data_IF_973061041764
#
_entry.id   IF_973061041764
#
_cell.length_a   1.000
_cell.length_b   1.000
_cell.length_c   1.000
_cell.angle_alpha   90.00
_cell.angle_beta   90.00
_cell.angle_gamma   90.00
#
_symmetry.space_group_name_H-M   'P 1'
#
loop_
_entity.id
_entity.type
_entity.pdbx_description
1 polymer ?
#
# COMPACT_ATOMS: atom_id res chain seq x y z
N UNK A 1 -61.13 41.87 15.16
CA UNK A 1 -61.54 41.36 13.58
C UNK A 1 -60.82 41.59 12.71
N UNK A 2 -60.18 40.95 12.13
CA UNK A 2 -59.76 40.54 10.42
C UNK A 2 -59.47 41.72 9.84
N UNK A 3 -58.27 41.96 8.87
CA UNK A 3 -57.31 40.88 8.17
C UNK A 3 -56.42 41.94 7.49
N UNK A 4 -55.53 41.50 6.93
CA UNK A 4 -54.86 41.39 5.87
C UNK A 4 -54.22 42.56 5.24
N UNK A 5 -52.82 41.98 4.66
CA UNK A 5 -51.68 42.32 3.41
C UNK A 5 -50.95 43.23 3.97
N UNK A 6 -49.80 43.40 3.84
CA UNK A 6 -48.43 43.60 2.93
C UNK A 6 -47.55 43.08 2.59
N UNK A 7 -46.56 41.96 2.99
CA UNK A 7 -45.91 41.77 1.31
C UNK A 7 -45.01 42.66 1.14
N UNK A 8 -44.21 42.45 2.31
CA UNK A 8 -42.36 42.93 1.92
C UNK A 8 -41.15 41.96 1.78
N UNK A 9 -41.26 41.35 1.18
CA UNK A 9 -39.61 41.27 0.22
C UNK A 9 -38.65 40.56 1.49
N UNK A 10 -38.96 39.16 2.10
CA UNK A 10 -37.59 38.56 2.57
C UNK A 10 -36.77 38.35 0.89
N UNK A 11 -35.71 39.26 0.51
CA UNK A 11 -34.76 38.75 -0.75
C UNK A 11 -33.80 37.92 -0.29
N UNK A 12 -33.97 36.96 -1.11
CA UNK A 12 -33.39 35.58 -0.93
C UNK A 12 -31.67 35.96 -1.33
N UNK A 13 -30.98 36.16 -0.14
CA UNK A 13 -29.22 35.91 -0.64
C UNK A 13 -29.39 34.41 -0.80
N UNK A 14 -29.78 33.59 -1.73
CA UNK A 14 -28.76 32.13 -2.03
C UNK A 14 -27.45 32.40 -2.66
N UNK A 15 -26.75 33.04 -2.29
CA UNK A 15 -25.02 33.02 -2.45
C UNK A 15 -24.72 31.50 -3.00
N UNK A 16 -24.91 31.48 -4.01
CA UNK A 16 -23.94 30.31 -5.08
C UNK A 16 -23.04 30.02 -4.12
N UNK A 17 -23.27 28.66 -3.51
CA UNK A 17 -22.27 27.39 -3.49
C UNK A 17 -22.08 27.00 -4.84
N UNK A 18 -21.44 27.38 -5.77
CA UNK A 18 -21.05 27.42 -6.89
C UNK A 18 -19.32 26.72 -6.77
N UNK A 19 -19.13 26.15 -5.63
CA UNK A 19 -18.30 24.68 -5.88
C UNK A 19 -17.86 24.40 -7.05
N UNK A 20 -16.45 25.18 -7.72
CA UNK A 20 -16.23 24.45 -8.59
C UNK A 20 -15.33 22.93 -8.54
N UNK A 21 -16.32 22.03 -8.61
CA UNK A 21 -15.20 20.57 -9.24
C UNK A 21 -14.71 21.12 -9.81
N UNK A 22 -13.30 21.04 -9.27
CA UNK A 22 -11.76 20.84 -9.54
C UNK A 22 -12.39 19.09 -10.19
N UNK A 23 -12.47 19.01 -11.18
CA UNK A 23 -11.94 17.69 -11.68
C UNK A 23 -11.05 16.75 -11.15
N UNK A 24 -10.64 16.25 -9.85
CA UNK A 24 -9.93 15.52 -9.56
C UNK A 24 -9.69 14.74 -10.25
N UNK A 25 -8.40 14.68 -11.10
CA UNK A 25 -7.52 13.68 -11.80
C UNK A 25 -7.50 12.71 -11.15
N UNK A 26 -8.41 11.57 -11.29
CA UNK A 26 -8.08 10.38 -10.80
C UNK A 26 -7.01 9.94 -11.35
N UNK A 27 -6.20 9.74 -10.05
CA UNK A 27 -4.90 9.08 -10.48
C UNK A 27 -4.88 8.24 -11.17
N UNK A 28 -4.67 7.54 -12.78
CA UNK A 28 -4.31 6.95 -13.51
C UNK A 28 -3.74 5.97 -12.90
N UNK A 29 -4.76 4.53 -12.93
CA UNK A 29 -4.55 3.21 -12.62
C UNK A 29 -2.68 2.82 -12.42
N UNK A 30 -1.66 3.68 -11.93
CA UNK A 30 -0.02 3.34 -12.24
C UNK A 30 -0.17 2.01 -10.93
N UNK A 31 0.36 0.97 -12.01
CA UNK A 31 -0.08 -0.34 -12.07
C UNK A 31 1.15 -1.31 -11.63
N UNK A 32 2.48 -0.65 -11.49
CA UNK A 32 3.54 -1.31 -11.15
C UNK A 32 3.50 -1.07 -9.76
N UNK A 33 3.74 -2.52 -8.83
CA UNK A 33 4.20 -2.37 -7.07
C UNK A 33 5.90 -2.59 -7.43
N UNK A 34 6.17 -2.13 -6.67
CA UNK A 34 7.85 -2.51 -6.41
C UNK A 34 7.76 -2.80 -5.22
N UNK A 35 8.39 -4.09 -4.26
CA UNK A 35 8.41 -4.67 -3.37
C UNK A 35 9.95 -4.99 -3.10
N UNK A 36 10.73 -4.06 -2.14
CA UNK A 36 11.91 -4.28 -2.16
C UNK A 36 12.48 -4.88 -0.33
N UNK A 37 13.06 -6.01 -0.70
CA UNK A 37 13.96 -6.36 0.85
C UNK A 37 15.24 -6.20 0.90
N UNK A 38 15.60 -5.96 1.86
CA UNK A 38 17.10 -5.51 2.53
C UNK A 38 17.55 -6.39 3.52
N UNK A 39 18.30 -7.23 3.57
CA UNK A 39 18.81 -8.37 4.72
C UNK A 39 20.05 -8.36 4.74
N UNK A 40 20.18 -8.67 6.19
CA UNK A 40 21.99 -8.84 6.82
C UNK A 40 21.39 -10.03 7.75
N UNK A 41 22.80 -10.58 7.87
CA UNK A 41 23.03 -11.97 8.62
C UNK A 41 23.02 -11.49 10.03
N UNK A 42 23.59 -10.33 10.20
CA UNK A 42 23.54 -9.73 11.67
C UNK A 42 23.44 -8.23 11.79
N UNK A 43 22.11 -7.99 12.15
CA UNK A 43 22.10 -6.61 13.45
C UNK A 43 23.26 -5.66 13.18
N UNK A 44 24.20 -6.02 13.55
CA UNK A 44 25.54 -5.50 13.89
C UNK A 44 26.56 -4.81 12.72
N UNK A 45 26.03 -5.57 11.75
CA UNK A 45 26.51 -5.53 10.11
C UNK A 45 25.58 -4.80 9.27
N UNK A 46 26.15 -3.79 8.27
CA UNK A 46 25.01 -3.37 7.58
C UNK A 46 24.48 -4.47 6.70
N UNK A 47 23.39 -3.46 5.69
CA UNK A 47 22.82 -4.23 4.95
C UNK A 47 23.33 -5.31 3.67
N UNK A 48 23.62 -6.28 3.42
CA UNK A 48 24.77 -7.37 2.87
C UNK A 48 23.75 -7.46 1.19
N UNK A 49 22.42 -7.43 1.30
CA UNK A 49 22.09 -7.88 -0.03
C UNK A 49 20.22 -6.92 -0.12
N UNK A 50 20.05 -5.85 -0.91
CA UNK A 50 18.87 -5.82 -1.29
C UNK A 50 18.57 -6.21 -2.76
N UNK A 51 17.12 -6.57 -2.96
CA UNK A 51 16.59 -7.02 -3.87
C UNK A 51 15.38 -6.66 -3.88
N UNK A 52 14.61 -6.67 -5.58
CA UNK A 52 13.03 -5.94 -5.72
C UNK A 52 12.53 -6.78 -6.62
N UNK A 53 10.99 -6.87 -6.02
CA UNK A 53 10.18 -8.20 -6.88
C UNK A 53 9.70 -7.01 -7.18
N UNK A 54 8.77 -6.98 -8.79
CA UNK A 54 7.98 -5.48 -9.14
C UNK A 54 6.84 -6.55 -10.28
N UNK A 55 5.46 -6.43 -9.57
CA UNK A 55 4.57 -6.41 -9.98
C UNK A 55 3.53 -5.61 -11.08
N UNK A 56 3.06 -6.47 -12.12
CA UNK A 56 2.25 -5.69 -13.00
C UNK A 56 0.19 -5.68 -12.45
N UNK A 57 -0.46 -5.36 -13.46
CA UNK A 57 -1.89 -5.58 -12.82
C UNK A 57 -2.19 -7.25 -12.93
N UNK A 58 -1.38 -8.07 -12.55
CA UNK A 58 -2.02 -9.14 -12.93
C UNK A 58 -1.81 -10.14 -11.83
N UNK A 59 -2.68 -11.45 -11.41
CA UNK A 59 -2.10 -11.91 -10.36
C UNK A 59 -0.94 -12.71 -10.18
N UNK A 60 -0.24 -12.53 -9.17
CA UNK A 60 0.92 -12.89 -9.07
C UNK A 60 1.81 -13.41 -7.82
N UNK A 61 2.48 -14.04 -8.02
CA UNK A 61 3.19 -14.48 -6.47
C UNK A 61 4.93 -14.95 -6.64
N UNK A 62 5.46 -13.90 -5.62
CA UNK A 62 6.99 -14.31 -6.22
C UNK A 62 7.59 -14.00 -4.59
N UNK A 63 8.89 -14.05 -4.76
CA UNK A 63 9.57 -14.61 -3.31
C UNK A 63 11.49 -14.16 -3.65
N UNK A 64 11.77 -13.62 -3.04
CA UNK A 64 13.43 -13.86 -3.09
C UNK A 64 13.90 -14.89 -1.86
N UNK A 65 14.66 -15.19 -2.15
CA UNK A 65 15.54 -16.09 -0.79
C UNK A 65 16.77 -15.78 -0.77
N UNK A 66 17.09 -15.23 0.77
CA UNK A 66 18.46 -14.81 1.73
C UNK A 66 18.49 -16.52 2.73
N UNK A 67 19.97 -16.35 2.97
CA UNK A 67 20.42 -17.07 4.26
C UNK A 67 19.61 -17.73 4.82
N UNK A 68 18.88 -16.83 5.73
CA UNK A 68 17.96 -17.58 7.11
C UNK A 68 16.50 -17.14 6.89
N UNK A 69 16.26 -16.42 5.74
CA UNK A 69 14.76 -15.97 5.41
C UNK A 69 14.45 -15.57 4.29
N UNK A 70 13.39 -16.06 3.53
CA UNK A 70 12.85 -15.93 2.28
C UNK A 70 11.48 -14.66 2.71
N UNK A 71 12.01 -13.65 1.79
CA UNK A 71 10.37 -12.75 1.10
C UNK A 71 9.81 -13.20 0.30
N UNK A 72 8.09 -12.90 0.32
CA UNK A 72 7.24 -13.26 -0.04
C UNK A 72 6.37 -12.47 -0.42
N UNK A 73 5.79 -11.96 -1.66
CA UNK A 73 5.25 -10.99 -2.02
C UNK A 73 3.96 -11.59 -2.66
N UNK A 74 2.55 -11.62 -2.56
CA UNK A 74 1.52 -12.14 -3.54
C UNK A 74 0.34 -10.85 -3.89
N UNK A 75 0.57 -10.70 -5.39
CA UNK A 75 -0.52 -9.79 -5.96
C UNK A 75 -1.61 -9.86 -6.31
N UNK A 76 -2.95 -9.54 -6.16
CA UNK A 76 -4.41 -10.00 -6.15
C UNK A 76 -4.92 -8.56 -7.13
N UNK A 77 -5.20 -8.55 -8.79
CA UNK A 77 -5.64 -7.80 -9.30
C UNK A 77 -7.09 -7.65 -9.07
N UNK A 78 -7.39 -8.37 -8.66
CA UNK A 78 -8.95 -8.67 -8.17
C UNK A 78 -10.28 -8.92 -9.51
N UNK A 79 -9.71 -9.58 -10.45
CA UNK A 79 -10.26 -10.20 -11.81
C UNK A 79 -11.69 -10.51 -11.32
N UNK A 80 -11.78 -11.25 -10.16
CA UNK A 80 -12.69 -12.20 -10.43
C UNK A 80 -13.86 -11.52 -8.90
N UNK A 81 -13.07 -11.11 -7.88
CA UNK A 81 -13.97 -10.46 -6.88
C UNK A 81 -13.96 -9.13 -6.57
N UNK A 82 -13.42 -8.70 -7.43
CA UNK A 82 -13.14 -6.87 -7.14
C UNK A 82 -12.69 -6.34 -6.03
N UNK A 83 -11.53 -7.93 -5.39
CA UNK A 83 -10.62 -7.49 -4.35
C UNK A 83 -9.36 -7.50 -4.75
N UNK A 84 -8.72 -5.89 -4.86
CA UNK A 84 -7.17 -5.67 -4.89
C UNK A 84 -6.76 -6.03 -3.68
N UNK A 85 -5.42 -6.90 -3.34
CA UNK A 85 -4.60 -6.66 -2.61
C UNK A 85 -3.66 -7.38 -2.65
N UNK A 86 -2.26 -6.59 -1.76
CA UNK A 86 -1.21 -7.21 -1.72
C UNK A 86 -0.80 -8.11 -0.47
N UNK A 87 -0.67 -9.28 -0.01
CA UNK A 87 0.19 -10.07 0.78
C UNK A 87 1.69 -10.23 1.20
N UNK A 88 2.22 -9.25 2.06
CA UNK A 88 3.93 -9.63 2.19
C UNK A 88 3.94 -10.75 3.39
N UNK A 89 4.92 -11.73 3.06
CA UNK A 89 4.98 -12.71 4.53
C UNK A 89 6.78 -12.82 4.33
N UNK A 90 7.50 -13.58 5.40
CA UNK A 90 8.69 -13.24 5.60
C UNK A 90 8.88 -14.89 6.22
N UNK A 91 9.47 -15.99 6.07
CA UNK A 91 9.45 -16.87 6.37
C UNK A 91 11.44 -17.31 6.67
N UNK A 92 11.17 -18.81 7.43
CA UNK A 92 12.55 -19.21 7.44
C UNK A 92 13.01 -19.68 6.18
N UNK A 93 14.18 -20.34 5.94
CA UNK A 93 14.60 -20.47 4.49
C UNK A 93 14.45 -21.79 3.64
N UNK A 94 13.78 -22.35 4.44
CA UNK A 94 12.94 -23.49 4.69
C UNK A 94 11.38 -23.59 4.11
N UNK A 95 10.73 -22.68 4.38
CA UNK A 95 9.31 -22.50 4.22
C UNK A 95 8.50 -23.03 5.32
N UNK A 96 8.92 -23.21 6.08
CA UNK A 96 8.41 -24.16 7.45
C UNK A 96 8.18 -23.21 8.84
N UNK A 97 8.85 -21.98 8.74
CA UNK A 97 8.12 -20.96 9.76
C UNK A 97 7.80 -19.88 9.44
N UNK A 98 6.58 -19.42 9.81
CA UNK A 98 6.37 -18.06 9.29
C UNK A 98 6.50 -17.15 10.28
N UNK A 99 7.55 -15.53 10.15
CA UNK A 99 8.01 -14.99 11.32
C UNK A 99 7.23 -13.81 11.08
N UNK A 100 6.07 -13.52 9.92
CA UNK A 100 5.39 -11.97 10.14
C UNK A 100 4.52 -12.47 8.57
N UNK A 101 3.34 -11.99 8.31
CA UNK A 101 2.61 -11.73 7.55
C UNK A 101 1.92 -10.21 7.59
N UNK A 102 1.13 -9.94 6.37
CA UNK A 102 0.63 -8.39 6.39
C UNK A 102 -0.26 -8.68 4.91
N UNK A 103 -1.41 -8.50 5.44
CA UNK A 103 -2.18 -7.88 4.10
C UNK A 103 -2.76 -6.98 3.69
N UNK A 104 -2.29 -6.20 2.74
CA UNK A 104 -2.89 -4.53 2.30
C UNK A 104 -4.07 -4.99 1.48
N UNK A 105 -5.66 -4.39 1.70
CA UNK A 105 -6.61 -4.19 1.12
C UNK A 105 -5.95 -3.22 0.36
N UNK A 106 -6.51 -2.78 -1.48
CA UNK A 106 -6.24 -1.90 -2.07
C UNK A 106 -7.24 -1.67 -2.99
N UNK A 107 -7.50 -0.32 -2.74
CA UNK A 107 -8.91 0.33 -3.53
C UNK A 107 -9.05 -0.07 -5.06
N UNK A 108 -10.30 -0.60 -5.65
CA UNK A 108 -10.28 -1.34 -6.69
C UNK A 108 -9.99 -0.42 -8.19
N UNK A 109 -10.66 0.95 -7.55
CA UNK A 109 -10.10 1.91 -8.79
C UNK A 109 -9.23 2.80 -8.66
N UNK A 110 -8.03 2.72 -7.77
CA UNK A 110 -7.11 3.36 -7.66
C UNK A 110 -5.76 2.69 -7.44
N UNK A 111 -4.53 3.16 -8.12
CA UNK A 111 -3.16 2.72 -7.19
C UNK A 111 -3.06 2.75 -5.65
N UNK A 112 -2.28 1.85 -4.92
CA UNK A 112 -2.18 2.84 -3.57
C UNK A 112 -0.83 3.79 -3.63
N UNK A 113 -0.95 4.58 -2.98
CA UNK A 113 -0.14 5.59 -2.32
C UNK A 113 0.68 5.74 -1.61
N UNK A 114 1.69 6.34 -2.29
CA UNK A 114 3.53 6.48 -1.41
C UNK A 114 3.20 7.23 -0.26
N UNK A 115 3.06 6.72 0.90
CA UNK A 115 2.78 8.21 1.72
C UNK A 115 3.51 8.19 2.86
N UNK A 116 4.43 7.00 3.23
CA UNK A 116 5.83 7.34 4.12
C UNK A 116 7.15 7.91 4.14
N UNK A 117 7.43 8.69 4.80
CA UNK A 117 8.26 9.15 4.48
C UNK A 117 9.62 8.56 4.31
N UNK A 118 10.70 8.91 3.55
CA UNK A 118 11.99 8.39 3.47
C UNK A 118 12.06 7.11 2.13
N UNK A 119 10.85 7.01 1.58
CA UNK A 119 11.15 6.26 0.48
C UNK A 119 10.84 5.03 0.64
N UNK A 120 9.95 4.80 1.78
CA UNK A 120 8.94 3.17 2.06
C UNK A 120 7.76 3.47 1.98
N UNK A 121 7.44 3.69 0.48
CA UNK A 121 6.38 3.63 -0.33
C UNK A 121 5.28 3.87 0.51
N UNK A 122 4.25 2.86 0.27
CA UNK A 122 2.70 2.80 0.53
C UNK A 122 2.45 2.20 1.87
N UNK A 123 3.09 1.06 2.32
CA UNK A 123 3.38 0.06 3.07
C UNK A 123 4.36 0.41 4.42
N UNK A 124 5.29 1.20 3.92
CA UNK A 124 6.00 1.64 5.54
C UNK A 124 7.38 0.32 5.32
N UNK A 125 8.67 0.59 5.83
CA UNK A 125 9.75 0.23 6.61
C UNK A 125 9.03 -0.98 7.54
N UNK A 126 9.38 -1.92 6.98
CA UNK A 126 8.94 -3.11 8.41
C UNK A 126 10.03 -4.05 8.50
N UNK A 127 10.40 -4.52 9.66
CA UNK A 127 11.58 -5.33 10.09
C UNK A 127 11.09 -6.96 10.61
N UNK A 128 11.41 -7.91 10.07
CA UNK A 128 11.45 -9.25 10.43
C UNK A 128 12.53 -9.59 11.13
N UNK A 129 12.91 -10.27 12.11
CA UNK A 129 13.77 -10.96 12.77
C UNK A 129 14.02 -12.87 12.73
N UNK A 130 15.26 -13.23 12.61
CA UNK A 130 14.97 -14.56 12.42
C UNK A 130 15.06 -14.78 14.14
N UNK A 131 14.58 -15.75 14.31
CA UNK A 131 14.27 -16.20 15.72
C UNK A 131 15.75 -16.67 16.44
N UNK A 132 15.97 -17.63 15.69
CA UNK A 132 17.78 -18.50 16.17
C UNK A 132 18.43 -17.66 15.90
N UNK A 133 18.92 -16.99 14.98
CA UNK A 133 20.06 -15.88 14.75
C UNK A 133 20.18 -14.36 14.68
N UNK A 134 21.06 -13.79 14.57
CA UNK A 134 21.33 -11.79 14.55
C UNK A 134 20.12 -11.21 13.13
N UNK A 135 20.04 -12.74 12.42
CA UNK A 135 19.42 -12.18 11.08
C UNK A 135 18.41 -11.13 10.96
N UNK A 136 18.13 -10.16 9.91
CA UNK A 136 17.29 -8.75 10.12
C UNK A 136 16.75 -9.02 8.58
N UNK A 137 15.83 -8.70 8.76
CA UNK A 137 15.47 -8.42 6.61
C UNK A 137 14.39 -7.01 7.08
N UNK A 138 14.55 -6.22 6.15
CA UNK A 138 14.06 -4.55 6.24
C UNK A 138 12.98 -4.87 4.76
N UNK A 139 11.90 -4.76 5.27
CA UNK A 139 10.68 -4.70 3.21
C UNK A 139 9.82 -3.86 3.62
N UNK A 140 9.70 -3.06 2.00
CA UNK A 140 8.75 -2.28 2.04
C UNK A 140 7.97 -2.27 0.45
N UNK A 141 6.91 -1.84 0.01
CA UNK A 141 6.22 -1.84 -1.25
C UNK A 141 6.05 -0.08 -1.54
N UNK A 142 6.48 0.31 -2.69
CA UNK A 142 6.17 1.47 -3.49
C UNK A 142 5.23 1.25 -4.81
N UNK A 143 4.22 2.33 -4.63
CA UNK A 143 3.45 2.56 -6.12
C UNK A 143 4.53 3.65 -7.25
N UNK A 144 4.51 2.72 -8.23
CA UNK A 144 5.20 3.48 -9.87
C UNK A 144 4.08 3.93 -11.59
#
# INVERSE_FOLDING_TARGET
>A
MRKILFLILLLLSLAACGGNSTATSQPTKSMSIACTAAYRADVSQPIEREETLTFGDADAEQSIAFADMVFHAAYSAGKVDNERALRLWVTDSKGTAVFQTQLYQLEPDSGPQNQFVGGHGFTGLNYSYHPASSAEMQFWCEAS
#
